data_IF_580582189593
#
_entry.id   IF_580582189593
#
_cell.length_a   1.000
_cell.length_b   1.000
_cell.length_c   1.000
_cell.angle_alpha   90.00
_cell.angle_beta   90.00
_cell.angle_gamma   90.00
#
_symmetry.space_group_name_H-M   'P 1'
#
loop_
_entity.id
_entity.type
_entity.pdbx_description
1 polymer ?
#
# COMPACT_ATOMS: atom_id res chain seq x y z
N UNK A 1 0.33 18.31 25.51
CA UNK A 1 1.13 17.19 24.60
C UNK A 1 1.58 16.19 25.30
N UNK A 2 1.23 15.04 26.07
CA UNK A 2 1.51 14.03 27.16
C UNK A 2 2.59 13.34 26.32
N UNK A 3 3.74 13.20 26.12
CA UNK A 3 4.93 12.00 26.09
C UNK A 3 4.70 11.06 27.05
N UNK A 4 4.30 9.74 26.59
CA UNK A 4 4.37 8.51 27.52
C UNK A 4 5.87 8.26 28.03
N UNK A 5 6.15 8.91 29.06
CA UNK A 5 7.30 8.34 30.28
C UNK A 5 7.02 6.53 30.54
N UNK A 6 7.52 6.56 28.79
CA UNK A 6 8.34 4.79 29.00
C UNK A 6 9.01 4.33 30.00
N UNK A 7 9.13 3.62 31.05
CA UNK A 7 9.49 2.84 32.28
C UNK A 7 10.22 2.10 31.80
N UNK A 8 11.57 1.46 31.72
CA UNK A 8 12.51 1.02 31.52
C UNK A 8 12.68 -0.11 31.29
N UNK A 9 11.53 -0.54 32.10
CA UNK A 9 11.25 -1.96 32.19
C UNK A 9 10.28 -2.88 31.14
N UNK A 10 8.96 -1.97 30.98
CA UNK A 10 8.58 -2.77 29.99
C UNK A 10 8.94 -2.64 28.19
N UNK A 11 9.80 -1.67 28.41
CA UNK A 11 10.84 -2.31 26.66
C UNK A 11 11.81 -3.55 26.97
N UNK A 12 12.10 -3.41 27.78
CA UNK A 12 12.74 -5.21 27.63
C UNK A 12 12.71 -6.57 27.83
N UNK A 13 10.61 -6.84 28.22
CA UNK A 13 10.25 -7.77 27.98
C UNK A 13 9.80 -7.88 26.60
N UNK A 14 9.25 -7.49 25.27
CA UNK A 14 8.74 -7.18 24.62
C UNK A 14 9.73 -7.68 23.44
N UNK A 15 10.70 -6.95 23.78
CA UNK A 15 11.80 -6.54 22.44
C UNK A 15 13.02 -7.71 22.54
N UNK A 16 12.89 -8.28 23.84
CA UNK A 16 14.26 -8.60 24.62
C UNK A 16 15.00 -9.56 23.49
N UNK A 17 14.37 -10.30 22.94
CA UNK A 17 14.91 -11.37 21.38
C UNK A 17 15.66 -10.47 20.70
N UNK A 18 15.21 -9.17 20.22
CA UNK A 18 15.31 -8.16 19.07
C UNK A 18 16.66 -7.63 19.57
N UNK A 19 16.76 -7.12 20.60
CA UNK A 19 17.64 -6.31 21.17
C UNK A 19 18.94 -7.37 21.15
N UNK A 20 18.55 -8.44 21.61
CA UNK A 20 19.82 -9.39 21.83
C UNK A 20 20.78 -9.41 20.12
N UNK A 21 19.88 -9.33 19.47
CA UNK A 21 20.41 -9.42 18.13
C UNK A 21 21.25 -8.05 17.49
N UNK A 22 22.84 -8.37 17.31
CA UNK A 22 23.72 -7.49 17.19
C UNK A 22 23.62 -6.22 16.40
N UNK A 23 22.61 -6.15 15.29
CA UNK A 23 22.33 -5.35 13.93
C UNK A 23 21.48 -4.31 14.46
N UNK A 24 20.83 -4.69 15.46
CA UNK A 24 19.31 -3.75 16.34
C UNK A 24 19.96 -3.36 17.97
N UNK A 25 20.38 -4.09 19.01
CA UNK A 25 20.46 -3.76 20.37
C UNK A 25 19.73 -2.79 20.76
N UNK A 26 19.76 -2.47 22.11
CA UNK A 26 19.21 -1.09 22.37
C UNK A 26 18.86 0.23 22.07
N UNK A 27 19.96 0.59 21.30
CA UNK A 27 20.07 1.76 20.37
C UNK A 27 19.29 1.81 19.33
N UNK A 28 19.60 0.79 18.74
CA UNK A 28 18.36 0.34 17.34
C UNK A 28 16.85 0.42 17.70
N UNK A 29 16.47 -0.72 18.61
CA UNK A 29 14.76 -0.84 19.52
C UNK A 29 14.52 0.62 19.50
N UNK A 30 15.37 1.60 20.33
CA UNK A 30 14.96 3.00 20.41
C UNK A 30 14.58 3.88 19.45
N UNK A 31 15.76 3.64 18.35
CA UNK A 31 15.27 4.15 16.98
C UNK A 31 13.85 3.55 16.23
N UNK A 32 13.72 2.52 16.75
CA UNK A 32 12.63 1.91 15.95
C UNK A 32 11.24 2.55 16.70
N UNK A 33 11.36 2.40 18.22
CA UNK A 33 10.40 2.82 18.70
C UNK A 33 10.15 4.25 18.43
N UNK A 34 10.85 5.22 17.53
CA UNK A 34 11.19 6.75 17.52
C UNK A 34 10.59 6.91 16.20
N UNK A 35 10.57 5.83 15.17
CA UNK A 35 10.35 5.93 14.04
C UNK A 35 9.27 5.85 13.43
N UNK A 36 8.99 6.46 11.79
CA UNK A 36 7.80 6.57 11.58
C UNK A 36 7.84 6.03 9.52
N UNK A 37 6.95 5.02 9.43
CA UNK A 37 6.67 4.33 8.61
C UNK A 37 5.36 4.70 7.73
N UNK A 38 5.41 4.50 6.63
CA UNK A 38 4.68 4.79 5.62
C UNK A 38 3.75 3.12 5.18
N UNK A 39 3.25 2.65 4.89
CA UNK A 39 2.77 1.26 4.14
C UNK A 39 1.76 1.60 2.87
N UNK A 40 2.27 2.51 1.77
CA UNK A 40 1.16 2.17 0.64
C UNK A 40 0.89 1.00 0.24
N UNK A 41 -0.34 0.32 -0.03
CA UNK A 41 -1.01 -0.63 0.13
C UNK A 41 -1.29 -1.55 1.35
N UNK A 42 -2.23 -2.13 1.50
CA UNK A 42 -2.50 -3.09 2.43
C UNK A 42 -2.95 -4.35 1.84
N UNK A 43 -2.51 -4.64 1.00
CA UNK A 43 -2.68 -5.90 -0.26
C UNK A 43 -1.64 -7.12 0.36
N UNK A 44 -1.68 -8.07 -0.14
CA UNK A 44 -0.72 -9.34 0.26
C UNK A 44 0.71 -8.70 1.28
N UNK A 45 1.30 -7.81 0.17
CA UNK A 45 2.78 -7.46 0.70
C UNK A 45 2.67 -6.38 2.27
N UNK A 46 1.86 -5.77 2.16
CA UNK A 46 1.45 -4.50 3.13
C UNK A 46 0.58 -4.89 4.29
N UNK A 47 0.02 -5.70 4.43
CA UNK A 47 -0.33 -6.39 5.32
C UNK A 47 0.89 -7.48 6.41
N UNK A 48 1.33 -8.40 5.09
CA UNK A 48 2.73 -8.82 6.03
C UNK A 48 3.60 -7.61 6.77
N UNK A 49 4.25 -6.58 5.93
CA UNK A 49 4.92 -5.76 6.37
C UNK A 49 4.12 -4.91 7.91
N UNK A 50 2.74 -4.53 8.11
CA UNK A 50 2.36 -4.32 8.93
C UNK A 50 2.41 -4.99 10.36
N UNK A 51 2.34 -6.14 9.82
CA UNK A 51 2.27 -7.08 10.84
C UNK A 51 4.01 -7.19 11.39
N UNK A 52 4.62 -7.51 10.15
CA UNK A 52 6.13 -7.91 10.99
C UNK A 52 6.68 -6.48 11.40
N UNK A 53 6.05 -5.27 11.38
CA UNK A 53 6.56 -3.72 11.52
C UNK A 53 6.52 -3.39 13.09
N UNK A 54 4.81 -3.78 12.83
CA UNK A 54 4.11 -3.28 14.34
C UNK A 54 4.76 -4.54 15.34
N UNK A 55 5.22 -5.87 15.16
CA UNK A 55 5.61 -6.70 15.93
C UNK A 55 7.09 -6.20 16.30
N UNK A 56 7.93 -5.79 15.20
CA UNK A 56 9.38 -5.39 15.99
C UNK A 56 9.16 -3.63 16.63
N UNK A 57 7.86 -3.02 16.64
CA UNK A 57 7.91 -2.37 17.51
C UNK A 57 8.19 -0.78 16.54
N UNK A 58 8.03 -0.48 14.98
CA UNK A 58 8.34 0.71 14.75
C UNK A 58 6.71 1.44 15.14
N UNK A 59 7.16 2.45 15.78
CA UNK A 59 6.39 3.60 17.28
C UNK A 59 5.50 4.33 16.16
N UNK A 60 5.54 4.45 15.27
CA UNK A 60 4.34 4.94 13.82
C UNK A 60 4.25 4.29 12.95
N UNK A 61 2.93 3.16 12.34
CA UNK A 61 2.70 2.67 11.38
C UNK A 61 1.19 3.68 10.51
N UNK A 62 1.99 4.45 9.05
CA UNK A 62 0.61 5.08 8.44
C UNK A 62 0.15 4.14 7.56
N UNK A 63 -0.64 3.57 7.25
CA UNK A 63 -1.30 2.62 6.51
C UNK A 63 -2.25 3.09 5.45
N UNK A 64 -2.12 2.47 4.00
CA UNK A 64 -2.80 3.68 3.52
C UNK A 64 -3.48 2.49 2.27
N UNK A 65 -4.72 2.49 2.46
CA UNK A 65 -5.65 1.53 1.40
C UNK A 65 -6.88 1.80 1.28
N UNK A 66 -7.44 1.61 -0.44
CA UNK A 66 -8.47 1.95 -0.45
C UNK A 66 -9.43 1.05 -0.80
N UNK A 67 -9.03 -0.11 -0.67
CA UNK A 67 -10.18 -0.92 -0.57
C UNK A 67 -10.65 -1.69 0.55
N UNK A 68 -11.21 -2.74 0.55
CA UNK A 68 -12.20 -3.59 1.79
C UNK A 68 -11.78 -5.04 1.53
N UNK A 69 -11.93 -5.95 2.71
CA UNK A 69 -11.46 -7.03 2.61
C UNK A 69 -12.33 -7.57 2.22
N UNK A 70 -12.26 -9.12 1.32
CA UNK A 70 -12.82 -9.75 0.56
C UNK A 70 -12.68 -11.50 1.21
N UNK A 71 -13.06 -12.29 0.73
CA UNK A 71 -13.14 -13.84 1.22
C UNK A 71 -11.97 -14.32 0.51
N UNK A 72 -11.70 -13.70 -1.02
CA UNK A 72 -10.57 -13.98 -1.60
C UNK A 72 -9.33 -13.31 -1.45
N UNK A 73 -8.90 -12.96 -0.53
CA UNK A 73 -8.08 -12.03 0.06
C UNK A 73 -7.29 -12.75 0.70
N UNK A 74 -7.92 -13.76 2.03
CA UNK A 74 -7.81 -14.33 3.19
C UNK A 74 -6.99 -15.26 2.88
N UNK A 75 -6.64 -16.27 1.64
CA UNK A 75 -5.62 -17.10 1.47
C UNK A 75 -4.19 -16.59 1.33
N UNK A 76 -3.81 -15.06 1.59
CA UNK A 76 -2.97 -14.38 1.36
C UNK A 76 -2.30 -13.61 1.91
N UNK A 77 -3.55 -12.81 2.48
CA UNK A 77 -3.35 -11.30 3.41
C UNK A 77 -3.89 -11.71 4.95
N UNK A 78 -2.62 -12.12 5.24
CA UNK A 78 -2.60 -12.48 6.86
C UNK A 78 -2.70 -11.53 8.01
N UNK A 79 -3.15 -10.24 7.62
CA UNK A 79 -3.81 -10.06 8.92
C UNK A 79 -5.45 -9.72 8.78
N UNK A 80 -5.92 -10.42 8.06
CA UNK A 80 -7.07 -10.64 7.95
C UNK A 80 -8.37 -11.62 8.09
N UNK A 81 -9.29 -12.07 8.82
CA UNK A 81 -9.89 -13.11 8.57
C UNK A 81 -11.36 -12.75 8.30
N UNK A 82 -12.07 -14.17 8.52
CA UNK A 82 -13.58 -14.40 7.80
C UNK A 82 -14.75 -13.16 8.46
N UNK A 83 -14.20 -12.98 9.42
CA UNK A 83 -15.24 -11.96 10.30
C UNK A 83 -15.08 -10.34 9.57
N UNK A 84 -13.89 -9.85 8.98
CA UNK A 84 -13.34 -8.67 8.70
C UNK A 84 -14.01 -8.86 6.98
N UNK A 85 -14.05 -9.53 6.48
CA UNK A 85 -14.57 -10.23 5.32
C UNK A 85 -16.18 -9.73 4.72
N UNK A 86 -16.79 -10.66 5.83
CA UNK A 86 -18.17 -10.83 5.92
C UNK A 86 -18.71 -9.23 6.35
N UNK A 87 -18.49 -8.39 7.36
CA UNK A 87 -18.22 -7.02 7.78
C UNK A 87 -18.02 -5.82 6.45
N UNK A 88 -17.23 -6.59 5.44
CA UNK A 88 -16.44 -5.68 4.52
C UNK A 88 -15.56 -4.77 5.03
N UNK A 89 -14.96 -4.74 5.87
CA UNK A 89 -14.32 -4.05 6.55
C UNK A 89 -13.34 -3.42 5.86
N UNK A 90 -13.18 -1.97 5.87
CA UNK A 90 -11.41 -1.56 4.63
C UNK A 90 -10.58 -2.20 5.52
N UNK A 91 -9.32 -2.55 4.57
CA UNK A 91 -8.43 -3.68 5.00
C UNK A 91 -7.34 -2.53 5.85
N UNK A 92 -7.32 -1.04 5.22
CA UNK A 92 -6.63 -0.06 6.66
C UNK A 92 -6.97 -0.16 7.66
N UNK A 93 -8.35 -0.36 8.03
CA UNK A 93 -9.18 -0.57 9.39
C UNK A 93 -9.06 -1.90 9.83
N UNK A 94 -8.90 -2.85 8.78
CA UNK A 94 -9.61 -3.96 9.70
C UNK A 94 -7.27 -4.06 10.22
N UNK A 95 -6.34 -4.15 9.48
CA UNK A 95 -5.24 -4.34 9.85
C UNK A 95 -4.91 -3.30 11.09
N UNK A 96 -5.01 -2.21 11.23
CA UNK A 96 -5.13 -1.39 12.59
C UNK A 96 -6.05 -1.70 13.43
N UNK A 97 -7.06 -2.41 13.51
CA UNK A 97 -7.58 -3.55 14.72
C UNK A 97 -7.10 -4.31 15.11
N UNK A 98 -6.06 -5.43 14.43
CA UNK A 98 -5.49 -5.91 14.63
C UNK A 98 -4.69 -5.91 14.93
N UNK A 99 -3.30 -5.06 14.32
CA UNK A 99 -1.92 -4.19 14.73
C UNK A 99 -2.09 -4.06 16.30
N UNK A 100 -3.18 -3.00 16.92
CA UNK A 100 -3.77 -2.47 18.44
C UNK A 100 -3.62 -3.42 19.02
N UNK A 101 -3.96 -4.89 18.51
CA UNK A 101 -4.44 -6.41 19.36
C UNK A 101 -2.70 -6.95 19.67
N UNK A 102 -2.01 -6.52 18.42
CA UNK A 102 -0.70 -6.96 18.67
C UNK A 102 0.41 -6.22 19.08
N UNK A 103 0.46 -4.80 19.10
CA UNK A 103 0.86 -3.56 20.17
C UNK A 103 0.46 -2.75 20.47
N UNK A 104 0.30 -2.85 21.68
CA UNK A 104 -0.84 -1.90 21.89
C UNK A 104 -0.26 -0.32 22.19
N UNK A 105 1.09 -0.40 22.46
CA UNK A 105 2.87 0.58 22.41
C UNK A 105 2.59 1.69 21.58
N UNK A 106 2.34 1.11 20.18
CA UNK A 106 2.36 1.95 18.91
C UNK A 106 1.33 2.55 18.35
N UNK A 107 1.49 3.66 17.23
CA UNK A 107 0.35 4.52 17.16
C UNK A 107 0.13 3.65 15.78
N UNK A 108 -1.06 3.68 15.26
CA UNK A 108 -1.39 3.10 13.91
C UNK A 108 -2.54 4.23 13.16
N UNK A 109 -2.01 4.93 12.32
CA UNK A 109 -2.70 5.69 11.40
C UNK A 109 -3.39 5.28 10.01
N UNK A 110 -4.61 4.92 10.35
CA UNK A 110 -5.44 4.07 9.35
C UNK A 110 -6.23 4.94 8.27
N UNK A 111 -5.29 5.38 6.73
CA UNK A 111 -5.86 6.10 5.84
C UNK A 111 -7.07 4.93 4.90
N UNK A 112 -8.10 5.23 4.22
CA UNK A 112 -9.11 4.69 3.76
C UNK A 112 -8.92 5.86 2.17
N UNK A 113 -7.96 5.40 1.68
CA UNK A 113 -7.77 6.26 0.29
C UNK A 113 -7.06 5.76 -0.71
N UNK A 114 -7.78 6.19 -2.01
CA UNK A 114 -6.50 6.30 -3.09
C UNK A 114 -5.23 6.99 -3.16
N UNK A 115 -4.49 6.56 -3.36
CA UNK A 115 -3.13 7.10 -3.07
C UNK A 115 -3.14 7.84 -4.66
N UNK A 116 -3.11 9.02 -4.95
CA UNK A 116 -2.93 9.80 -5.95
C UNK A 116 -1.24 10.83 -6.02
N UNK A 117 -1.37 11.86 -7.25
CA UNK A 117 -0.69 12.72 -7.24
C UNK A 117 -0.99 13.93 -6.09
N UNK A 118 -2.33 14.22 -5.45
CA UNK A 118 -2.71 15.46 -4.87
C UNK A 118 -2.98 14.77 -3.19
N UNK A 119 -2.58 13.70 -3.11
CA UNK A 119 -2.07 13.38 -1.33
C UNK A 119 -0.65 12.60 -1.07
N UNK A 120 -0.35 12.20 -2.34
CA UNK A 120 0.90 11.00 -2.01
C UNK A 120 2.13 12.40 -0.98
N UNK A 121 2.20 13.59 -1.71
CA UNK A 121 3.18 14.24 -0.51
C UNK A 121 3.00 14.45 0.62
N UNK A 122 1.35 15.12 1.19
CA UNK A 122 1.02 14.85 2.29
C UNK A 122 0.99 13.42 3.34
N UNK A 123 1.20 12.61 2.61
CA UNK A 123 0.83 10.78 3.14
C UNK A 123 2.25 10.33 3.95
N UNK A 124 3.73 11.34 2.66
CA UNK A 124 4.57 10.95 2.77
C UNK A 124 5.35 11.72 4.43
N UNK A 125 4.72 12.67 4.50
CA UNK A 125 5.20 14.07 5.00
C UNK A 125 5.46 13.39 6.86
N UNK A 126 6.49 14.03 7.10
CA UNK A 126 7.27 13.25 8.53
C UNK A 126 7.84 11.58 8.86
N UNK A 127 7.50 10.70 7.62
CA UNK A 127 7.52 9.15 7.43
C UNK A 127 9.24 9.20 7.31
N UNK A 128 10.15 8.15 8.30
CA UNK A 128 11.03 7.86 7.75
C UNK A 128 11.65 7.27 6.52
N UNK A 129 10.67 6.10 6.21
CA UNK A 129 10.83 5.14 5.23
C UNK A 129 9.21 4.89 4.44
N UNK A 130 9.37 4.46 3.30
CA UNK A 130 8.07 4.07 2.77
C UNK A 130 8.07 3.37 2.41
N UNK A 131 6.99 1.98 2.35
CA UNK A 131 7.08 0.46 1.38
C UNK A 131 6.16 0.71 0.92
N UNK A 132 6.22 -0.14 0.07
CA UNK A 132 5.31 -0.32 -1.43
C UNK A 132 4.78 -1.83 -1.00
N UNK A 133 3.49 -2.24 -0.54
CA UNK A 133 2.99 -2.89 -0.58
C UNK A 133 1.82 -2.73 -2.12
N UNK A 134 1.83 -2.12 -2.65
CA UNK A 134 0.76 -2.16 -3.97
C UNK A 134 1.07 -3.16 -4.94
N UNK A 135 0.07 -3.35 -5.97
CA UNK A 135 0.29 -4.37 -7.56
C UNK A 135 0.28 -3.50 -8.65
N UNK A 136 0.37 -2.29 -9.01
CA UNK A 136 0.49 -1.87 -9.92
C UNK A 136 1.45 -0.64 -9.86
N UNK A 137 2.17 -0.62 -11.37
CA UNK A 137 2.92 0.56 -11.58
C UNK A 137 2.85 1.55 -11.52
N UNK A 138 1.36 2.28 -11.56
CA UNK A 138 1.56 3.75 -11.55
C UNK A 138 1.47 4.63 -10.68
N UNK A 139 1.18 3.60 -9.46
CA UNK A 139 1.13 3.96 -8.13
C UNK A 139 2.96 4.02 -7.67
N UNK A 140 3.11 2.61 -8.34
CA UNK A 140 4.80 2.22 -7.87
C UNK A 140 5.84 3.67 -8.14
N UNK A 141 5.50 4.25 -9.50
CA UNK A 141 6.11 5.49 -10.07
C UNK A 141 5.83 6.72 -9.28
N UNK A 142 4.23 7.03 -8.91
CA UNK A 142 4.21 8.16 -8.05
C UNK A 142 4.84 8.02 -6.33
N UNK A 143 4.90 6.77 -6.32
CA UNK A 143 6.15 6.48 -4.89
C UNK A 143 7.21 6.89 -4.91
N UNK A 144 7.92 6.69 -6.07
CA UNK A 144 8.76 7.04 -6.86
C UNK A 144 9.48 8.58 -6.75
N UNK A 145 8.46 8.91 -7.41
CA UNK A 145 8.36 10.86 -7.62
C UNK A 145 8.48 11.06 -6.63
N UNK A 146 7.82 11.18 -5.69
CA UNK A 146 7.00 11.88 -4.30
C UNK A 146 8.51 11.20 -3.38
N UNK A 147 9.09 9.81 -3.44
CA UNK A 147 9.93 10.15 -2.33
C UNK A 147 11.45 10.33 -3.03
N UNK A 148 11.74 10.38 -4.12
CA UNK A 148 12.95 11.03 -4.89
C UNK A 148 12.63 12.62 -4.22
N UNK A 149 11.44 13.19 -4.66
CA UNK A 149 11.60 14.69 -4.54
C UNK A 149 11.47 15.10 -3.19
N UNK A 150 11.42 14.34 -2.01
CA UNK A 150 10.78 14.43 -0.38
C UNK A 150 12.44 13.82 -0.28
N UNK A 151 13.26 13.43 -0.40
CA UNK A 151 14.29 12.67 -0.28
C UNK A 151 14.23 11.37 0.91
N UNK A 152 12.93 10.44 1.00
CA UNK A 152 12.76 10.08 1.95
C UNK A 152 12.99 7.88 1.02
N UNK A 153 13.57 7.39 1.64
CA UNK A 153 14.30 6.18 1.69
C UNK A 153 12.78 5.26 1.40
N UNK A 154 12.74 4.22 0.69
CA UNK A 154 11.61 3.63 0.66
C UNK A 154 11.97 2.00 -0.55
N UNK A 155 11.04 1.02 -0.23
CA UNK A 155 11.59 -0.11 0.07
C UNK A 155 10.15 -0.87 -1.38
N UNK A 156 10.79 -0.84 -2.52
CA UNK A 156 10.13 -1.26 -3.70
C UNK A 156 9.97 -3.06 -3.60
N UNK A 157 8.51 -3.37 -3.99
CA UNK A 157 8.36 -4.90 -3.75
C UNK A 157 7.43 -5.31 -4.99
N UNK A 158 7.29 -6.11 -5.46
CA UNK A 158 6.56 -6.83 -6.51
C UNK A 158 6.31 -8.32 -5.78
N UNK A 159 5.28 -9.45 -6.55
CA UNK A 159 5.24 -10.69 -6.09
C UNK A 159 3.94 -10.79 -7.18
N UNK A 160 4.40 -12.00 -8.17
CA UNK A 160 3.03 -12.81 -9.05
C UNK A 160 3.36 -14.18 -9.10
N UNK A 161 2.44 -14.80 -9.21
CA UNK A 161 2.92 -16.26 -9.36
C UNK A 161 3.50 -16.76 -7.90
N UNK A 162 4.72 -17.55 -8.54
CA UNK A 162 5.75 -17.58 -7.30
C UNK A 162 7.34 -16.68 -7.50
N UNK A 163 6.76 -15.47 -8.27
CA UNK A 163 7.96 -14.78 -8.36
C UNK A 163 8.00 -13.53 -7.69
N UNK A 164 8.92 -13.17 -7.18
CA UNK A 164 9.09 -11.63 -6.54
C UNK A 164 10.68 -11.07 -6.58
N UNK A 165 10.27 -9.72 -6.62
CA UNK A 165 11.70 -9.25 -6.68
C UNK A 165 11.18 -7.72 -5.61
N UNK A 166 12.09 -7.24 -5.34
CA UNK A 166 12.51 -6.11 -4.34
C UNK A 166 13.63 -5.37 -4.26
N UNK A 167 13.97 -3.76 -3.99
CA UNK A 167 14.80 -2.89 -3.96
C UNK A 167 14.89 -1.70 -3.08
N UNK A 168 15.72 -1.61 -2.56
CA UNK A 168 15.86 -0.39 -1.70
C UNK A 168 16.52 1.10 -2.75
N UNK A 169 15.23 2.09 -2.24
CA UNK A 169 15.38 3.52 -3.37
C UNK A 169 16.01 4.06 -1.86
N UNK A 170 17.32 4.42 -2.26
CA UNK A 170 17.85 6.11 -1.45
C UNK A 170 17.90 7.37 -2.10
N UNK A 171 17.04 8.02 -2.24
CA UNK A 171 17.39 8.92 -3.10
C UNK A 171 18.84 9.14 -3.47
N UNK A 172 19.62 10.00 -4.01
CA UNK A 172 20.87 10.27 -4.76
C UNK A 172 21.55 9.46 -4.34
N UNK A 173 21.57 8.03 -3.62
CA UNK A 173 22.51 7.52 -3.22
C UNK A 173 22.60 5.89 -3.99
N UNK A 174 21.04 5.55 -4.33
CA UNK A 174 20.69 4.59 -5.48
C UNK A 174 20.19 4.74 -6.65
N UNK A 175 20.52 3.87 -7.75
CA UNK A 175 19.56 3.79 -8.77
C UNK A 175 17.88 3.96 -8.31
N UNK A 176 16.98 5.29 -8.93
CA UNK A 176 15.51 5.00 -8.57
C UNK A 176 14.91 3.81 -9.30
N UNK A 177 13.29 3.61 -9.02
CA UNK A 177 13.39 2.60 -10.02
C UNK A 177 12.67 3.09 -11.64
N UNK A 178 12.76 4.31 -11.90
CA UNK A 178 12.73 4.76 -13.40
C UNK A 178 14.04 4.64 -13.46
N UNK A 179 15.35 4.37 -13.20
CA UNK A 179 16.68 3.80 -13.91
C UNK A 179 16.26 2.65 -13.95
N UNK A 180 15.88 1.64 -13.59
CA UNK A 180 15.38 0.50 -13.72
C UNK A 180 14.41 -0.36 -14.68
N UNK A 181 13.63 0.66 -14.70
CA UNK A 181 12.50 0.67 -15.14
C UNK A 181 11.85 1.62 -16.18
N UNK A 182 12.64 2.18 -17.09
CA UNK A 182 12.48 3.62 -17.93
C UNK A 182 10.76 3.66 -18.05
N UNK A 183 10.39 2.90 -18.36
CA UNK A 183 8.51 2.89 -18.80
C UNK A 183 7.55 2.01 -17.98
N UNK A 184 6.41 2.41 -17.55
CA UNK A 184 5.78 1.66 -16.91
C UNK A 184 5.01 0.38 -18.42
N UNK A 185 5.56 -1.69 -18.24
CA UNK A 185 4.94 -1.96 -18.88
C UNK A 185 3.43 -1.88 -19.48
N UNK A 186 3.01 -1.56 -20.63
CA UNK A 186 2.02 -1.74 -21.13
C UNK A 186 0.48 -2.15 -20.14
N UNK A 187 -0.37 -2.15 -20.34
CA UNK A 187 -1.48 -1.98 -18.91
C UNK A 187 -1.74 -3.85 -19.42
N UNK A 188 -2.07 -4.56 -20.16
CA UNK A 188 -1.94 -5.43 -20.84
C UNK A 188 -1.14 -6.52 -21.03
N UNK A 189 0.25 -6.38 -20.29
CA UNK A 189 1.28 -6.75 -21.02
C UNK A 189 2.05 -8.06 -20.17
N UNK A 190 1.72 -7.38 -18.72
CA UNK A 190 2.34 -7.30 -17.26
C UNK A 190 1.58 -8.58 -16.81
N UNK A 191 1.31 -9.65 -16.37
CA UNK A 191 1.04 -10.28 -15.27
C UNK A 191 0.84 -9.98 -13.92
N UNK A 192 -0.95 -9.92 -13.58
CA UNK A 192 -0.61 -9.42 -12.50
C UNK A 192 -1.24 -10.82 -11.49
N UNK A 193 -1.62 -10.58 -10.09
CA UNK A 193 -1.80 -11.34 -9.68
C UNK A 193 -3.29 -12.12 -9.24
N UNK A 194 -4.09 -10.73 -10.32
CA UNK A 194 -5.78 -11.37 -10.77
C UNK A 194 -5.64 -12.29 -11.83
N UNK A 195 -4.44 -11.98 -12.64
CA UNK A 195 -4.94 -12.76 -14.33
C UNK A 195 -3.55 -14.09 -14.15
N UNK A 196 -2.71 -14.03 -13.21
CA UNK A 196 -1.73 -15.11 -12.99
C UNK A 196 -1.45 -15.57 -11.89
N UNK A 197 -2.35 -15.37 -10.91
CA UNK A 197 -2.50 -15.84 -9.24
C UNK A 197 -1.21 -15.58 -8.48
N UNK A 198 -1.21 -15.43 -7.38
CA UNK A 198 0.08 -15.43 -6.31
C UNK A 198 0.21 -16.36 -5.24
N UNK A 199 1.10 -17.01 -4.73
CA UNK A 199 1.32 -17.96 -3.65
C UNK A 199 1.33 -17.13 -2.53
N UNK A 200 1.15 -17.68 -1.20
CA UNK A 200 1.68 -17.05 0.06
C UNK A 200 3.44 -17.02 0.28
N UNK A 201 3.60 -18.31 0.25
CA UNK A 201 5.23 -18.22 0.29
C UNK A 201 6.03 -17.13 -0.30
N UNK A 202 6.01 -16.23 -1.87
CA UNK A 202 7.04 -15.18 -2.02
C UNK A 202 6.13 -14.52 -1.49
N UNK A 203 4.79 -14.01 -0.82
CA UNK A 203 4.35 -12.79 -0.88
C UNK A 203 5.25 -12.13 0.28
N UNK A 204 5.53 -13.78 1.44
CA UNK A 204 6.01 -14.25 2.77
C UNK A 204 7.75 -13.51 3.02
N UNK A 205 8.51 -14.28 1.40
CA UNK A 205 9.58 -14.00 1.13
C UNK A 205 10.04 -12.27 1.08
N UNK A 206 9.13 -12.04 -0.22
CA UNK A 206 9.51 -10.52 -0.71
C UNK A 206 9.06 -9.78 0.66
N UNK A 207 8.08 -9.51 1.40
CA UNK A 207 7.86 -8.68 2.30
C UNK A 207 9.08 -8.74 4.03
N UNK A 208 9.22 -10.40 4.06
CA UNK A 208 10.47 -10.41 4.59
C UNK A 208 12.00 -9.56 4.64
N UNK A 209 12.61 -9.43 3.12
CA UNK A 209 13.08 -8.89 2.38
C UNK A 209 13.29 -7.61 2.85
N UNK A 210 12.06 -6.72 2.41
CA UNK A 210 11.80 -5.65 2.78
C UNK A 210 11.88 -5.18 3.97
N UNK A 211 10.82 -5.63 5.00
CA UNK A 211 10.99 -5.23 6.16
C UNK A 211 12.20 -5.44 6.64
N UNK A 212 13.25 -6.13 6.60
CA UNK A 212 14.38 -6.16 6.75
C UNK A 212 15.45 -5.57 6.41
N UNK A 213 15.26 -5.00 5.14
CA UNK A 213 15.70 -3.75 4.46
C UNK A 213 14.80 -2.36 5.16
N UNK A 214 13.82 -2.27 5.71
CA UNK A 214 13.30 -0.95 6.59
C UNK A 214 14.22 -1.41 7.71
N UNK A 215 14.41 -2.36 8.35
CA UNK A 215 15.01 -2.28 10.01
C UNK A 215 16.14 -1.66 9.90
N UNK A 216 17.03 -2.26 8.68
CA UNK A 216 18.42 -1.78 8.71
C UNK A 216 18.28 -0.25 8.40
N UNK A 217 17.69 0.03 7.79
CA UNK A 217 17.08 1.84 7.25
C UNK A 217 17.02 2.34 8.83
N UNK A 218 16.26 2.28 9.60
CA UNK A 218 15.58 2.70 10.66
C UNK A 218 16.56 2.71 11.65
N UNK A 219 16.84 1.68 11.66
CA UNK A 219 18.46 1.72 13.17
C UNK A 219 19.87 2.46 12.30
N UNK A 220 19.93 2.56 11.05
CA UNK A 220 21.45 2.94 10.73
C UNK A 220 22.27 2.15 10.04
N UNK A 221 21.68 1.19 9.94
CA UNK A 221 23.02 -0.30 9.61
C UNK A 221 23.10 -0.04 7.83
N UNK A 222 22.52 1.06 7.33
CA UNK A 222 22.92 1.11 6.19
C UNK A 222 23.93 0.75 4.98
N UNK A 223 25.18 0.03 5.75
CA UNK A 223 26.62 -0.36 5.08
C UNK A 223 25.83 -2.11 4.73
N UNK A 224 25.05 -2.49 5.16
CA UNK A 224 24.32 -4.12 5.55
C UNK A 224 23.47 -4.30 3.98
N UNK A 225 23.08 -3.10 3.95
CA UNK A 225 21.58 -2.96 2.73
C UNK A 225 22.37 -3.53 1.68
N UNK A 226 21.44 -4.86 0.84
CA UNK A 226 21.77 -5.38 -0.38
C UNK A 226 21.82 -4.66 -1.72
N UNK A 227 21.61 -3.33 -1.64
CA UNK A 227 22.33 -2.40 -2.74
C UNK A 227 22.01 -3.23 -3.86
N UNK A 228 20.80 -3.92 -4.78
CA UNK A 228 20.44 -4.55 -5.65
C UNK A 228 19.27 -4.71 -5.78
N UNK A 229 18.72 -5.07 -6.88
CA UNK A 229 17.63 -5.74 -7.69
C UNK A 229 17.73 -7.39 -7.28
N UNK A 230 16.72 -7.43 -5.74
CA UNK A 230 16.97 -9.10 -5.29
C UNK A 230 15.50 -9.87 -6.28
N UNK A 231 15.80 -10.61 -6.49
CA UNK A 231 14.50 -11.63 -7.68
C UNK A 231 14.95 -12.78 -7.47
N UNK A 232 13.13 -13.74 -6.71
CA UNK A 232 13.24 -14.68 -6.08
C UNK A 232 12.21 -15.46 -6.96
N UNK A 233 12.05 -16.88 -7.12
CA UNK A 233 11.53 -17.91 -7.34
C UNK A 233 11.73 -19.10 -6.77
N UNK A 234 10.30 -18.65 -6.13
CA UNK A 234 10.15 -19.87 -4.65
C UNK A 234 9.84 -21.02 -5.30
N UNK A 235 8.69 -21.43 -6.62
CA UNK A 235 8.50 -22.51 -6.69
C UNK A 235 10.26 -23.44 -8.04
N UNK A 236 10.56 -23.04 -8.33
CA UNK A 236 11.75 -23.17 -8.87
C UNK A 236 13.06 -23.08 -8.24
N UNK A 237 13.13 -22.46 -6.79
CA UNK A 237 14.02 -22.21 -5.93
C UNK A 237 14.90 -21.23 -6.51
N UNK A 238 15.26 -20.38 -7.14
CA UNK A 238 15.89 -19.23 -7.93
C UNK A 238 15.73 -18.04 -7.41
N UNK A 239 17.27 -17.89 -6.98
CA UNK A 239 17.52 -16.73 -6.24
C UNK A 239 18.58 -15.87 -6.87
N UNK A 240 18.24 -14.80 -7.08
CA UNK A 240 19.01 -13.79 -7.97
C UNK A 240 19.72 -12.52 -7.43
N UNK A 241 20.62 -11.82 -7.39
CA UNK A 241 21.15 -10.96 -6.98
C UNK A 241 21.73 -9.95 -8.16
N UNK A 242 20.65 -9.13 -8.53
CA UNK A 242 21.41 -8.08 -10.25
C UNK A 242 21.75 -6.76 -9.49
N UNK A 243 22.86 -6.51 -10.21
CA UNK A 243 23.53 -5.28 -9.67
C UNK A 243 22.91 -4.44 -10.76
N UNK A 244 22.14 -2.87 -9.63
CA UNK A 244 21.67 -1.94 -10.11
C UNK A 244 22.46 -0.88 -10.48
N UNK A 245 23.59 -0.82 -10.72
CA UNK A 245 24.96 0.26 -10.73
C UNK A 245 24.32 1.25 -9.95
N UNK A 246 24.94 2.48 -10.81
CA UNK A 246 24.73 3.77 -9.79
C UNK A 246 23.60 4.52 -10.48
N UNK A 247 23.18 5.90 -9.34
CA UNK A 247 22.00 6.62 -9.90
C UNK A 247 22.21 7.14 -11.48
N UNK A 248 21.40 7.20 -12.42
CA UNK A 248 21.20 7.55 -14.26
C UNK A 248 21.59 9.05 -13.77
N UNK A 249 22.68 9.94 -14.26
CA UNK A 249 22.51 11.38 -14.41
C UNK A 249 21.12 11.63 -15.06
N UNK A 250 20.57 10.96 -16.05
CA UNK A 250 19.87 11.46 -17.42
C UNK A 250 18.27 10.86 -17.15
N UNK A 251 18.21 10.28 -15.69
CA UNK A 251 16.89 10.15 -15.70
C UNK A 251 15.91 10.86 -15.03
N UNK A 252 14.71 10.98 -15.60
CA UNK A 252 13.81 11.92 -15.45
C UNK A 252 13.64 12.41 -13.98
N UNK A 253 13.23 11.59 -13.31
CA UNK A 253 13.23 11.16 -12.09
C UNK A 253 14.32 11.83 -11.16
N UNK A 254 15.34 11.26 -10.66
CA UNK A 254 16.09 11.05 -9.65
C UNK A 254 17.84 11.91 -10.18
N UNK A 255 17.61 12.00 -11.89
CA UNK A 255 18.71 12.68 -12.50
C UNK A 255 18.08 13.94 -12.86
N UNK A 256 17.45 14.44 -13.39
CA UNK A 256 16.31 15.47 -14.07
C UNK A 256 15.29 16.02 -12.50
N UNK A 257 15.33 15.75 -11.91
CA UNK A 257 14.31 16.15 -11.29
C UNK A 257 12.57 16.37 -11.89
N UNK A 258 12.30 15.79 -12.90
CA UNK A 258 11.31 15.89 -13.17
C UNK A 258 10.17 14.55 -12.94
N UNK A 259 9.20 15.38 -11.93
CA UNK A 259 8.13 14.12 -11.65
C UNK A 259 6.88 13.91 -12.06
N UNK A 260 6.99 13.60 -13.26
CA UNK A 260 6.04 13.31 -13.92
C UNK A 260 4.52 13.01 -13.63
N UNK A 261 5.20 11.38 -12.73
CA UNK A 261 3.65 10.81 -11.42
C UNK A 261 3.21 11.88 -10.68
N UNK A 262 3.61 13.20 -10.44
CA UNK A 262 3.38 14.11 -9.26
C UNK A 262 2.57 15.30 -10.17
N UNK A 263 2.29 15.16 -11.24
CA UNK A 263 1.64 16.33 -12.24
C UNK A 263 0.07 15.48 -12.50
N UNK A 264 -0.93 16.35 -12.41
CA UNK A 264 -2.20 16.32 -12.56
C UNK A 264 -2.51 15.47 -14.35
N UNK A 265 -2.74 14.74 -13.70
CA UNK A 265 -3.93 13.81 -14.94
C UNK A 265 -4.67 14.67 -15.67
N UNK A 266 -4.41 15.36 -16.89
CA UNK A 266 -5.39 16.52 -17.63
C UNK A 266 -6.95 15.74 -17.97
N UNK A 267 -6.97 14.17 -18.03
CA UNK A 267 -7.92 13.52 -18.21
C UNK A 267 -8.60 13.11 -16.81
N UNK A 268 -10.04 12.68 -16.68
CA UNK A 268 -10.60 12.49 -15.73
C UNK A 268 -10.78 10.95 -15.31
N UNK A 269 -10.76 10.69 -14.48
CA UNK A 269 -10.40 9.50 -13.00
C UNK A 269 -11.39 8.74 -13.30
N UNK A 270 -11.64 7.89 -14.48
CA UNK A 270 -12.14 6.47 -14.78
C UNK A 270 -10.55 5.40 -14.80
N UNK A 271 -10.74 4.50 -13.60
CA UNK A 271 -9.90 3.73 -14.37
C UNK A 271 -10.48 2.13 -14.00
N UNK A 272 -9.80 1.54 -15.05
CA UNK A 272 -10.22 0.04 -14.93
C UNK A 272 -9.55 -0.98 -14.30
N UNK A 273 -10.42 -1.55 -12.90
CA UNK A 273 -9.60 -2.11 -11.86
C UNK A 273 -9.27 -3.80 -12.88
N UNK A 274 -8.07 -3.92 -13.12
CA UNK A 274 -7.50 -5.15 -14.15
C UNK A 274 -7.85 -6.44 -13.17
N UNK A 275 -8.62 -7.65 -14.28
CA UNK A 275 -8.66 -8.62 -13.47
C UNK A 275 -10.53 -8.46 -12.75
N UNK A 276 -11.62 -8.00 -12.99
CA UNK A 276 -12.32 -7.80 -12.44
C UNK A 276 -13.21 -7.24 -12.50
N UNK A 277 -14.11 -7.05 -13.83
CA UNK A 277 -14.75 -6.74 -14.75
C UNK A 277 -15.42 -4.81 -13.53
N UNK A 278 -15.02 -5.00 -13.20
CA UNK A 278 -15.28 -3.65 -12.87
C UNK A 278 -14.20 -1.89 -12.85
N UNK A 279 -14.94 -1.03 -12.88
CA UNK A 279 -14.14 0.08 -13.02
C UNK A 279 -14.41 1.41 -11.97
N UNK A 280 -13.38 1.88 -11.59
CA UNK A 280 -13.09 2.94 -10.38
C UNK A 280 -13.64 4.14 -11.13
N UNK A 281 -14.54 5.58 -10.33
CA UNK A 281 -14.22 6.57 -10.83
C UNK A 281 -14.37 7.12 -9.50
N UNK A 282 -13.38 8.04 -9.67
CA UNK A 282 -13.02 9.18 -8.68
C UNK A 282 -13.75 10.69 -9.09
N UNK A 283 -14.52 11.19 -8.17
CA UNK A 283 -15.21 12.56 -8.62
C UNK A 283 -13.90 13.74 -9.28
N UNK A 284 -13.90 14.66 -9.82
CA UNK A 284 -13.02 16.27 -9.82
C UNK A 284 -12.81 16.59 -8.57
N UNK A 285 -13.82 16.79 -7.41
CA UNK A 285 -13.52 17.53 -6.46
C UNK A 285 -13.79 16.42 -5.68
N UNK A 286 -12.85 16.95 -3.74
CA UNK A 286 -13.17 16.23 -2.94
C UNK A 286 -14.63 16.82 -2.67
N UNK A 287 -15.39 15.67 -2.58
CA UNK A 287 -16.86 15.26 -1.88
C UNK A 287 -17.17 14.11 -0.85
N UNK A 288 -18.04 14.73 0.20
CA UNK A 288 -18.48 14.10 1.32
C UNK A 288 -19.51 13.22 0.52
N UNK A 289 -20.16 11.97 1.29
CA UNK A 289 -21.38 11.63 0.84
C UNK A 289 -22.00 11.09 1.92
N UNK A 290 -23.12 11.53 3.17
CA UNK A 290 -24.11 10.87 3.81
C UNK A 290 -24.79 9.57 3.37
N UNK A 291 -24.18 8.36 4.16
CA UNK A 291 -24.83 7.72 3.43
C UNK A 291 -26.07 7.24 3.74
N UNK A 292 -26.01 7.18 4.47
CA UNK A 292 -27.88 7.15 5.15
C UNK A 292 -28.76 8.06 4.20
N UNK A 293 -28.55 9.07 3.61
CA UNK A 293 -29.43 10.06 2.78
C UNK A 293 -29.40 9.18 1.33
N UNK A 294 -27.60 9.35 1.01
CA UNK A 294 -28.01 8.14 -0.11
C UNK A 294 -28.51 6.89 -0.23
N UNK A 295 -28.34 6.25 0.79
CA UNK A 295 -29.07 5.00 0.75
C UNK A 295 -30.81 5.17 0.63
N UNK A 296 -31.50 5.86 1.39
CA UNK A 296 -33.03 6.60 1.30
C UNK A 296 -33.54 6.68 -0.47
N UNK A 297 -32.49 7.23 -1.28
CA UNK A 297 -32.55 7.66 -2.62
C UNK A 297 -32.33 6.87 -3.61
N UNK A 298 -31.47 5.09 -3.17
CA UNK A 298 -31.40 4.48 -3.67
C UNK A 298 -31.73 3.14 -3.42
N UNK A 299 -32.58 3.09 -2.39
CA UNK A 299 -33.38 1.71 -2.19
C UNK A 299 -34.71 1.63 -3.24
N UNK A 300 -35.46 2.71 -3.49
CA UNK A 300 -36.88 2.29 -4.72
C UNK A 300 -35.71 2.07 -6.22
N UNK A 301 -34.97 1.91 -6.26
CA UNK A 301 -33.95 1.65 -7.51
C UNK A 301 -33.15 0.10 -7.46
N UNK A 302 -33.26 0.03 -6.33
CA UNK A 302 -32.20 -1.60 -5.67
C UNK A 302 -31.95 -1.87 -4.52
N UNK A 303 -31.25 -2.94 -4.03
CA UNK A 303 -30.74 -3.41 -2.70
C UNK A 303 -29.51 -2.58 -2.29
N UNK A 304 -29.84 -2.06 -1.13
CA UNK A 304 -28.73 -0.89 -0.86
C UNK A 304 -28.21 -1.73 0.57
N UNK A 305 -26.94 -1.80 1.30
CA UNK A 305 -26.29 -1.93 2.15
C UNK A 305 -25.21 -0.95 2.35
N UNK A 306 -25.11 -0.61 3.67
CA UNK A 306 -24.34 -0.14 4.36
C UNK A 306 -23.76 -0.14 5.60
N UNK A 307 -22.71 0.67 6.07
CA UNK A 307 -22.16 1.02 7.00
C UNK A 307 -21.20 1.82 6.98
N UNK A 308 -20.43 2.37 8.13
CA UNK A 308 -19.88 3.41 8.19
C UNK A 308 -18.92 4.01 7.05
N UNK A 309 -18.26 2.93 6.70
CA UNK A 309 -16.95 2.88 5.61
C UNK A 309 -17.44 3.46 4.24
N UNK A 310 -18.65 2.54 3.96
CA UNK A 310 -19.36 2.18 2.26
C UNK A 310 -20.62 2.18 2.30
N UNK A 311 -21.24 2.27 1.47
CA UNK A 311 -22.42 2.08 1.32
C UNK A 311 -22.42 1.21 -0.86
N UNK A 312 -22.98 -0.12 -0.64
CA UNK A 312 -23.34 -1.26 -2.10
C UNK A 312 -24.53 -0.75 -2.11
N UNK A 313 -24.76 -0.67 -3.59
CA UNK A 313 -26.08 -0.51 -4.36
C UNK A 313 -26.36 -1.44 -5.38
N UNK A 314 -26.73 -2.74 -5.45
CA UNK A 314 -27.16 -3.41 -6.49
C UNK A 314 -28.27 -2.81 -7.46
N UNK A 315 -28.42 -3.39 -8.41
CA UNK A 315 -29.38 -2.73 -9.52
C UNK A 315 -28.97 -3.01 -11.28
N UNK A 316 -29.81 -4.25 -11.63
CA UNK A 316 -29.79 -5.60 -12.22
C UNK A 316 -28.80 -6.03 -12.21
N UNK A 317 -27.74 -6.24 -13.09
CA UNK A 317 -26.41 -6.86 -13.30
C UNK A 317 -25.33 -6.15 -12.68
N UNK A 318 -25.32 -4.97 -11.97
CA UNK A 318 -24.39 -3.76 -11.67
C UNK A 318 -24.16 -4.20 -10.06
N UNK A 319 -23.23 -3.63 -9.62
CA UNK A 319 -22.95 -3.15 -8.34
C UNK A 319 -22.14 -2.30 -8.30
N UNK A 320 -22.59 -1.24 -7.28
CA UNK A 320 -21.96 0.35 -6.91
C UNK A 320 -21.26 -0.29 -5.64
N UNK A 321 -19.83 -0.46 -5.36
CA UNK A 321 -19.54 0.20 -3.91
C UNK A 321 -19.27 1.83 -3.50
N UNK A 322 -20.10 2.38 -2.90
CA UNK A 322 -19.82 4.02 -2.50
C UNK A 322 -18.64 4.30 -1.99
N UNK A 323 -17.94 5.15 -1.84
CA UNK A 323 -16.81 5.56 -0.64
C UNK A 323 -17.60 6.69 0.03
N UNK A 324 -17.00 7.12 1.32
CA UNK A 324 -17.38 8.54 2.20
C UNK A 324 -16.79 9.96 1.08
N UNK A 325 -15.86 9.15 0.23
CA UNK A 325 -14.65 10.57 -0.64
C UNK A 325 -15.68 10.46 -2.13
N UNK A 326 -17.05 10.09 -1.76
CA UNK A 326 -17.39 9.96 -3.71
C UNK A 326 -17.31 9.05 -4.69
N UNK A 327 -15.91 8.23 -4.39
CA UNK A 327 -15.22 7.31 -4.94
C UNK A 327 -16.25 6.12 -5.15
N UNK A 328 -16.03 6.25 -6.32
CA UNK A 328 -17.19 4.39 -6.75
C UNK A 328 -16.60 3.47 -7.18
N UNK A 329 -16.34 2.18 -7.41
CA UNK A 329 -16.31 1.28 -7.87
C UNK A 329 -17.57 0.54 -8.58
N UNK A 330 -17.84 0.10 -9.73
CA UNK A 330 -18.82 -0.26 -10.72
C UNK A 330 -18.39 -1.56 -10.92
N UNK A 331 -18.93 -3.01 -10.33
CA UNK A 331 -18.88 -4.31 -11.24
C UNK A 331 -20.11 -4.35 -11.93
N UNK A 332 -19.86 -5.32 -13.18
CA UNK A 332 -20.71 -5.82 -13.55
C UNK A 332 -20.14 -5.26 -15.23
N UNK A 333 -19.24 -4.27 -15.27
CA UNK A 333 -18.72 -3.53 -16.52
C UNK A 333 -17.64 -3.61 -16.55
N UNK A 334 -17.41 -3.62 -18.01
CA UNK A 334 -15.30 -3.03 -18.46
C UNK A 334 -15.91 -1.66 -18.83
N UNK A 335 -17.04 -1.28 -19.31
CA UNK A 335 -16.75 -0.09 -20.00
C UNK A 335 -17.37 0.95 -19.42
N UNK A 336 -16.02 1.81 -19.45
CA UNK A 336 -15.95 3.38 -18.72
C UNK A 336 -17.57 4.12 -19.17
N UNK A 337 -17.89 3.90 -20.14
CA UNK A 337 -18.85 5.00 -20.42
C UNK A 337 -20.23 4.71 -20.11
N UNK A 338 -20.69 3.25 -19.71
CA UNK A 338 -21.71 2.74 -19.07
C UNK A 338 -21.56 3.52 -17.29
N UNK A 339 -20.07 2.60 -16.59
CA UNK A 339 -19.45 3.18 -15.60
C UNK A 339 -20.20 4.20 -14.82
N UNK A 340 -19.56 5.51 -16.06
CA UNK A 340 -19.80 7.06 -15.76
C UNK A 340 -21.27 7.04 -15.50
N UNK A 341 -22.06 6.67 -17.07
CA UNK A 341 -23.37 6.98 -16.60
C UNK A 341 -24.38 6.17 -15.26
N UNK A 342 -23.91 5.16 -15.10
CA UNK A 342 -24.46 5.01 -13.60
C UNK A 342 -23.98 5.31 -12.74
N UNK A 343 -22.70 6.18 -12.48
CA UNK A 343 -22.39 6.76 -11.06
C UNK A 343 -23.11 8.00 -11.37
N UNK A 344 -23.06 8.80 -12.65
CA UNK A 344 -23.89 9.95 -13.06
C UNK A 344 -25.52 9.52 -12.37
N UNK A 345 -26.03 8.87 -12.59
CA UNK A 345 -27.29 8.41 -12.29
C UNK A 345 -27.60 8.13 -11.11
N UNK A 346 -26.71 7.72 -10.23
CA UNK A 346 -27.31 6.79 -9.23
C UNK A 346 -26.29 7.94 -8.07
N UNK A 347 -25.49 8.30 -8.30
CA UNK A 347 -24.38 9.29 -7.32
C UNK A 347 -24.23 10.85 -7.04
N UNK A 348 -24.27 10.84 -8.80
CA UNK A 348 -23.91 12.28 -8.99
C UNK A 348 -22.84 13.05 -9.30
N UNK A 349 -23.24 14.27 -10.00
CA UNK A 349 -21.83 14.63 -11.04
C UNK A 349 -21.59 15.41 -9.46
#
# INVERSE_FOLDING_TARGET
VIVPCYTETAVDDRYSRQILFNGIREEGQRKLLAARVLIVGCGALGSAHAEALGRAGVGRLRIVDRDFVEPSNLQRQTMFIESDAEKRLPKAIAAANRLRDINSEIEIEPHVTDVNYSNIEQLIDGCDVVLDGTDNFSTRYLINDACVKHETDWVYGAAVGSYGVTMTVRPHQTPCLRCIFEEAPPAASAPTCDTAGVIMPIINLVSAVQVTETLKLLTGNTTDLHQSLMQFDVWRNEWRKVSIGVPNPDCPSCGLGQYESLEPISSETAAVLCGRDAIQISPSQPTSIDFRSLAERLRPSGDVKFNEYLLRFKTGPFELTVFQDARSIVRGTDQIATARSLYAKYIGN
#
